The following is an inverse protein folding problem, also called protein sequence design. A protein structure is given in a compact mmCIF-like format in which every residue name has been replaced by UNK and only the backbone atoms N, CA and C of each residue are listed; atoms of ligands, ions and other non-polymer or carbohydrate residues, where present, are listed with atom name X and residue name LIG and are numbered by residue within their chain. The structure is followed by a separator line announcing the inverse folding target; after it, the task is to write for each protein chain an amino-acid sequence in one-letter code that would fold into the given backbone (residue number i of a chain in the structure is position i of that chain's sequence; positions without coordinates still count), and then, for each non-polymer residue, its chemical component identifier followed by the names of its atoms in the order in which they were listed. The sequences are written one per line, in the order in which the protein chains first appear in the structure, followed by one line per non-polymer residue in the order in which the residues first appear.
data_IF_129699013317
#
_entry.id   IF_129699013317
#
_cell.length_a   1.000
_cell.length_b   1.000
_cell.length_c   1.000
_cell.angle_alpha   90.00
_cell.angle_beta   90.00
_cell.angle_gamma   90.00
#
_symmetry.space_group_name_H-M   'P 1'
#
loop_
_entity.id
_entity.type
_entity.pdbx_description
1 polymer ?
#
# COMPACT_ATOMS: atom_id res chain seq x y z
N UNK A 1 -20.76 17.10 11.50
CA UNK A 1 -20.24 17.79 10.42
C UNK A 1 -19.51 16.32 10.17
N UNK A 2 -19.60 15.22 9.06
CA UNK A 2 -19.46 14.35 9.45
C UNK A 2 -17.78 14.35 7.90
N UNK A 3 -16.63 14.52 8.35
CA UNK A 3 -15.55 14.95 7.75
C UNK A 3 -15.12 13.23 6.97
N UNK A 4 -15.65 13.87 5.72
CA UNK A 4 -15.12 12.89 4.79
C UNK A 4 -13.92 13.25 4.05
N UNK A 5 -13.08 12.55 4.71
CA UNK A 5 -11.37 12.83 4.02
C UNK A 5 -11.21 11.12 3.70
N UNK A 6 -10.97 10.92 2.54
CA UNK A 6 -9.96 9.77 2.13
C UNK A 6 -8.77 9.94 2.40
N UNK A 7 -8.41 8.74 3.40
CA UNK A 7 -6.79 8.20 3.07
C UNK A 7 -6.57 7.17 3.20
N UNK A 8 -5.23 7.74 2.00
CA UNK A 8 -4.89 5.92 1.67
C UNK A 8 -3.36 5.70 1.98
N UNK A 9 -3.54 4.86 2.86
CA UNK A 9 -1.94 4.49 3.03
C UNK A 9 -1.15 3.42 2.52
N UNK A 10 -0.12 3.83 2.24
CA UNK A 10 1.02 3.24 0.93
C UNK A 10 2.45 2.87 1.88
N UNK A 11 3.23 2.32 0.98
CA UNK A 11 4.48 1.69 1.89
C UNK A 11 4.91 0.09 1.67
N UNK A 12 6.05 -0.39 2.04
CA UNK A 12 6.33 -1.25 1.84
C UNK A 12 5.16 -2.83 2.75
N UNK A 13 5.70 -4.41 2.40
CA UNK A 13 4.93 -5.09 3.13
C UNK A 13 5.14 -5.31 4.29
N UNK A 14 3.89 -5.23 5.56
CA UNK A 14 4.60 -5.49 6.75
C UNK A 14 4.54 -4.10 7.81
N UNK A 15 4.45 -3.07 7.27
CA UNK A 15 4.50 -1.73 8.20
C UNK A 15 3.31 -1.62 8.97
N UNK A 16 2.24 -2.23 8.94
CA UNK A 16 0.85 -1.94 9.44
C UNK A 16 -0.16 -1.26 9.05
N UNK A 17 -0.31 -1.25 7.43
CA UNK A 17 -1.12 -0.21 6.62
C UNK A 17 -2.62 -0.74 7.35
N UNK A 18 -2.98 -2.07 6.76
CA UNK A 18 -4.22 -2.71 7.24
C UNK A 18 -4.49 -2.61 8.49
N UNK A 19 -3.37 -2.63 9.27
CA UNK A 19 -4.21 -2.46 11.15
C UNK A 19 -4.00 -1.22 11.65
N UNK A 20 -3.43 -0.05 11.02
CA UNK A 20 -3.52 1.26 11.25
C UNK A 20 -4.57 1.62 10.02
N UNK A 21 -5.02 1.70 9.40
CA UNK A 21 -6.05 1.44 8.36
C UNK A 21 -7.67 0.98 9.25
N UNK A 22 -7.44 -0.01 9.41
CA UNK A 22 -9.04 -0.30 10.48
C UNK A 22 -9.28 0.43 12.16
N UNK A 23 -8.17 0.86 12.04
CA UNK A 23 -8.17 1.49 13.72
C UNK A 23 -8.87 2.97 13.21
N UNK A 24 -7.88 3.76 12.16
CA UNK A 24 -8.63 4.59 11.70
C UNK A 24 -9.65 4.93 11.27
N UNK A 25 -10.30 4.06 10.42
CA UNK A 25 -11.28 4.61 9.63
C UNK A 25 -12.52 3.67 10.70
N UNK A 26 -12.24 3.01 11.79
CA UNK A 26 -13.58 3.25 13.20
C UNK A 26 -13.31 4.34 13.89
N UNK A 27 -12.11 5.28 14.07
CA UNK A 27 -11.88 5.93 14.96
C UNK A 27 -12.91 7.28 13.74
N UNK A 28 -12.72 7.60 12.93
CA UNK A 28 -13.64 8.06 11.90
C UNK A 28 -14.67 7.73 11.93
N UNK A 29 -15.32 6.70 11.90
CA UNK A 29 -16.89 6.18 11.47
C UNK A 29 -16.96 6.27 9.99
N UNK A 30 -15.69 5.65 9.21
CA UNK A 30 -15.80 5.35 7.69
C UNK A 30 -15.75 4.13 7.38
N UNK A 31 -15.49 3.63 6.07
CA UNK A 31 -15.82 2.33 5.54
C UNK A 31 -13.83 2.38 5.81
N UNK A 32 -13.19 0.79 5.66
CA UNK A 32 -12.19 0.40 5.50
C UNK A 32 -12.08 -0.27 4.52
N UNK A 33 -10.84 -0.22 3.50
CA UNK A 33 -10.71 -1.25 2.60
C UNK A 33 -9.07 -1.26 2.65
N UNK A 34 -8.99 -2.58 2.37
CA UNK A 34 -7.61 -3.35 2.25
C UNK A 34 -7.85 -3.84 0.83
N UNK A 35 -6.51 -3.31 -0.05
CA UNK A 35 -7.00 -3.50 -1.58
C UNK A 35 -6.51 -4.94 -2.08
N UNK A 36 -6.03 -5.92 -0.76
CA UNK A 36 -5.14 -6.88 -0.89
C UNK A 36 -6.50 -8.04 -0.37
N UNK A 37 -7.18 -7.65 0.38
CA UNK A 37 -8.60 -8.30 0.36
C UNK A 37 -9.57 -7.91 -1.16
N UNK A 38 -9.75 -6.87 -1.84
CA UNK A 38 -11.13 -7.05 -2.56
C UNK A 38 -10.69 -7.00 -4.21
N UNK A 39 -9.50 -6.91 -4.43
CA UNK A 39 -8.77 -6.20 -5.80
C UNK A 39 -8.92 -7.13 -6.83
N UNK A 40 -9.38 -8.89 -6.75
CA UNK A 40 -9.67 -9.93 -7.32
C UNK A 40 -10.39 -9.72 -8.65
N UNK A 41 -11.50 -9.27 -8.77
CA UNK A 41 -12.53 -8.86 -9.52
C UNK A 41 -11.58 -7.73 -10.42
N UNK A 42 -11.31 -6.62 -9.87
CA UNK A 42 -10.39 -5.59 -10.55
C UNK A 42 -9.61 -6.02 -11.74
N UNK A 43 -8.88 -7.02 -11.21
CA UNK A 43 -7.74 -7.79 -11.70
C UNK A 43 -8.77 -7.94 -12.99
N UNK A 44 -9.66 -8.79 -12.44
CA UNK A 44 -10.14 -9.55 -13.80
C UNK A 44 -10.99 -8.71 -14.96
N UNK A 45 -11.19 -7.78 -15.13
CA UNK A 45 -11.47 -6.26 -15.58
C UNK A 45 -10.13 -5.78 -16.59
N UNK A 46 -8.88 -6.63 -16.55
CA UNK A 46 -7.51 -5.98 -17.06
C UNK A 46 -7.00 -7.64 -17.94
N UNK A 47 -8.32 -8.94 -17.80
CA UNK A 47 -7.44 -10.43 -17.88
C UNK A 47 -6.54 -10.64 -17.07
N UNK A 48 -6.57 -10.35 -15.60
CA UNK A 48 -5.45 -11.00 -14.90
C UNK A 48 -6.61 -11.34 -13.51
N UNK A 49 -6.06 -12.68 -12.93
CA UNK A 49 -6.60 -13.19 -11.98
C UNK A 49 -5.35 -13.47 -10.95
N UNK A 50 -5.22 -14.01 -9.43
CA UNK A 50 -4.20 -14.70 -8.73
C UNK A 50 -4.11 -16.26 -9.36
N UNK A 51 -4.67 -16.60 -10.26
CA UNK A 51 -4.38 -18.15 -10.77
C UNK A 51 -3.60 -17.85 -12.12
N UNK A 52 -3.89 -16.97 -12.95
CA UNK A 52 -2.91 -16.44 -13.83
C UNK A 52 -1.69 -15.80 -13.21
N UNK A 53 -1.55 -15.43 -12.38
CA UNK A 53 -0.15 -14.64 -11.91
C UNK A 53 0.54 -15.98 -11.34
N UNK A 54 -0.42 -16.89 -10.45
CA UNK A 54 0.56 -18.18 -10.03
C UNK A 54 0.95 -18.92 -11.51
N UNK A 55 0.39 -19.27 -12.36
CA UNK A 55 0.72 -19.71 -13.74
C UNK A 55 2.39 -19.10 -14.16
N UNK A 56 2.03 -17.59 -13.93
CA UNK A 56 2.96 -17.14 -14.90
C UNK A 56 4.34 -17.56 -14.07
N UNK A 57 3.75 -17.20 -12.15
CA UNK A 57 5.32 -17.54 -11.64
C UNK A 57 5.82 -18.44 -11.51
N UNK A 58 5.04 -19.79 -12.07
CA UNK A 58 5.70 -20.89 -12.19
C UNK A 58 6.54 -20.97 -13.63
N UNK A 59 6.27 -20.27 -14.76
CA UNK A 59 6.63 -20.40 -16.24
C UNK A 59 8.00 -19.55 -16.32
N UNK A 60 7.95 -18.02 -15.91
CA UNK A 60 8.65 -16.70 -16.30
C UNK A 60 9.67 -16.86 -14.56
N UNK A 61 9.50 -17.04 -13.58
CA UNK A 61 9.72 -16.65 -12.20
C UNK A 61 8.78 -15.89 -12.02
N UNK A 62 9.24 -15.50 -10.31
CA UNK A 62 8.23 -14.78 -9.73
C UNK A 62 8.44 -13.04 -10.22
N UNK A 63 9.58 -12.67 -10.41
CA UNK A 63 10.35 -11.28 -10.50
C UNK A 63 9.42 -11.25 -11.93
N UNK A 64 10.05 -11.99 -13.35
CA UNK A 64 8.94 -11.54 -14.35
C UNK A 64 7.16 -11.40 -14.49
N UNK A 65 6.58 -12.33 -13.89
CA UNK A 65 5.27 -12.45 -13.52
C UNK A 65 4.86 -11.19 -12.26
N UNK A 66 5.46 -11.05 -11.74
CA UNK A 66 4.89 -9.61 -11.02
C UNK A 66 5.10 -7.93 -11.66
N UNK A 67 6.29 -8.23 -12.72
CA UNK A 67 6.20 -7.11 -13.89
C UNK A 67 4.94 -6.60 -14.28
N UNK A 68 4.96 -8.39 -15.30
CA UNK A 68 3.64 -8.69 -15.99
C UNK A 68 2.06 -8.17 -15.62
N UNK A 69 2.48 -8.12 -13.85
CA UNK A 69 1.14 -8.04 -13.46
C UNK A 69 0.88 -6.68 -12.91
N UNK A 70 1.78 -5.99 -13.48
CA UNK A 70 2.18 -3.99 -12.90
C UNK A 70 0.58 -3.47 -13.43
N UNK A 71 0.30 -4.07 -14.51
CA UNK A 71 -0.72 -2.78 -15.26
C UNK A 71 -2.20 -3.51 -14.21
N UNK A 72 -2.31 -4.93 -14.17
CA UNK A 72 -3.53 -5.00 -13.59
C UNK A 72 -3.38 -4.33 -11.87
N UNK A 73 -2.50 -4.31 -11.35
CA UNK A 73 -1.98 -3.58 -10.27
C UNK A 73 -2.61 -1.78 -10.16
N UNK A 74 -2.30 -1.09 -11.03
CA UNK A 74 -2.74 0.32 -11.81
C UNK A 74 -4.10 0.15 -11.91
N UNK A 75 -4.34 -0.63 -12.72
CA UNK A 75 -5.92 -0.83 -12.53
C UNK A 75 -6.64 -0.92 -11.76
N UNK A 76 -6.42 -1.74 -10.99
CA UNK A 76 -7.31 -2.26 -9.55
C UNK A 76 -7.08 -0.71 -8.81
N UNK A 77 -6.06 -0.21 -8.61
CA UNK A 77 -5.41 0.96 -8.02
C UNK A 77 -7.10 2.07 -8.20
N UNK A 78 -6.73 2.75 -9.82
CA UNK A 78 -7.57 3.45 -10.18
C UNK A 78 -9.23 3.11 -9.69
N UNK A 79 -9.05 2.02 -10.28
CA UNK A 79 -10.97 1.44 -10.04
C UNK A 79 -11.09 1.81 -8.37
N UNK A 80 -10.47 1.34 -7.77
CA UNK A 80 -10.56 1.09 -6.40
C UNK A 80 -10.75 2.42 -5.45
N UNK A 81 -9.87 3.72 -5.82
CA UNK A 81 -10.34 4.61 -5.24
C UNK A 81 -11.65 5.58 -6.07
N UNK A 82 -11.89 5.27 -7.26
CA UNK A 82 -13.71 5.45 -7.74
C UNK A 82 -14.49 5.27 -7.11
N UNK A 83 -14.44 4.05 -6.87
CA UNK A 83 -15.69 3.06 -6.02
C UNK A 83 -15.61 3.41 -4.61
N UNK A 84 -14.51 3.59 -3.93
CA UNK A 84 -14.61 3.67 -2.47
C UNK A 84 -14.06 5.34 -2.03
N UNK A 85 -14.42 6.38 -2.49
CA UNK A 85 -14.00 7.96 -2.18
C UNK A 85 -14.16 7.94 -1.10
N UNK A 86 -14.69 7.75 -0.07
CA UNK A 86 -15.17 8.38 1.54
C UNK A 86 -14.07 7.14 2.60
N UNK A 87 -13.83 6.06 2.04
CA UNK A 87 -12.60 5.33 2.82
C UNK A 87 -11.79 6.06 3.66
N UNK A 88 -10.99 4.81 4.42
CA UNK A 88 -9.90 4.67 4.42
C UNK A 88 -9.06 3.39 3.49
N UNK A 89 -8.73 3.38 2.71
CA UNK A 89 -7.58 2.62 1.85
C UNK A 89 -6.49 2.40 2.17
N UNK A 90 -6.13 0.75 2.48
CA UNK A 90 -4.63 0.07 2.32
C UNK A 90 -4.34 -0.06 0.85
N UNK A 91 -3.14 0.71 0.57
CA UNK A 91 -2.65 -0.36 -0.72
C UNK A 91 -2.00 -1.44 -0.39
N UNK A 92 -1.49 -2.38 -1.11
CA UNK A 92 -0.51 -3.12 -1.06
C UNK A 92 0.70 -2.61 -1.48
N UNK A 93 1.69 -3.14 -1.09
CA UNK A 93 3.07 -2.77 -1.30
C UNK A 93 3.50 -2.34 -2.90
N UNK A 94 3.27 -3.66 -4.03
CA UNK A 94 3.10 -3.75 -5.29
C UNK A 94 2.45 -2.58 -6.08
N UNK A 95 1.17 -2.47 -5.17
CA UNK A 95 0.12 -1.46 -5.70
C UNK A 95 0.37 0.06 -6.22
N UNK A 96 1.70 0.19 -5.41
CA UNK A 96 2.33 1.77 -5.60
C UNK A 96 3.94 1.57 -6.36
N UNK A 97 4.24 0.28 -6.36
CA UNK A 97 5.65 0.17 -6.91
C UNK A 97 5.52 -0.44 -8.42
N UNK A 98 5.81 0.53 -9.60
CA UNK A 98 5.93 0.47 -11.11
C UNK A 98 7.65 0.62 -11.50
N UNK A 99 7.73 -0.32 -12.51
CA UNK A 99 8.89 -0.74 -13.11
C UNK A 99 8.66 0.45 -14.37
N UNK A 100 7.16 0.92 -15.03
CA UNK A 100 6.30 1.23 -16.12
C UNK A 100 5.82 2.73 -15.53
N UNK A 101 6.60 3.77 -15.73
CA UNK A 101 6.41 5.16 -15.44
C UNK A 101 5.27 5.77 -16.27
N UNK A 102 4.29 4.75 -17.16
CA UNK A 102 3.16 5.19 -17.79
C UNK A 102 1.94 4.42 -16.54
N UNK A 103 2.04 3.46 -15.65
CA UNK A 103 1.53 2.61 -14.85
C UNK A 103 1.67 3.54 -13.65
N UNK A 104 2.72 3.92 -12.69
CA UNK A 104 3.30 5.32 -12.27
C UNK A 104 2.16 6.31 -12.26
N UNK A 105 2.57 6.98 -13.46
CA UNK A 105 1.28 8.20 -14.09
C UNK A 105 -0.02 7.86 -13.47
N UNK A 106 -0.53 6.85 -13.97
CA UNK A 106 -1.94 6.51 -13.88
C UNK A 106 -2.43 6.81 -12.64
N UNK A 107 -1.78 6.38 -11.85
CA UNK A 107 -1.92 5.98 -10.61
C UNK A 107 -1.85 7.11 -9.64
N UNK A 108 -0.49 8.32 -9.73
CA UNK A 108 -0.60 9.29 -9.36
C UNK A 108 -1.31 10.40 -9.81
N UNK A 109 -1.97 10.27 -11.18
CA UNK A 109 -3.53 11.15 -11.55
C UNK A 109 -4.91 10.83 -10.57
N UNK A 110 -4.65 10.02 -10.36
CA UNK A 110 -6.18 9.57 -9.38
C UNK A 110 -5.84 10.10 -7.80
N UNK A 111 -4.16 9.55 -6.90
CA UNK A 111 -4.00 10.07 -5.88
C UNK A 111 -4.07 11.64 -5.79
N UNK A 112 -4.07 12.48 -7.12
CA UNK A 112 -4.06 13.60 -6.95
C UNK A 112 -4.87 14.40 -6.02
N UNK A 113 -6.11 13.90 -5.92
CA UNK A 113 -7.11 14.53 -5.80
C UNK A 113 -7.69 13.89 -3.77
N UNK A 114 -7.00 12.75 -3.89
CA UNK A 114 -6.81 12.10 -2.50
C UNK A 114 -6.07 13.39 -1.01
N UNK A 115 -7.12 13.97 -0.39
CA UNK A 115 -6.29 15.21 0.54
C UNK A 115 -4.99 14.67 1.24
N UNK A 116 -5.07 13.37 1.61
CA UNK A 116 -4.19 12.62 2.38
C UNK A 116 -3.39 11.01 1.70
N UNK A 117 -2.41 10.61 1.19
CA UNK A 117 -1.51 10.02 1.07
C UNK A 117 -0.73 9.80 1.84
N UNK A 118 -0.72 8.82 2.70
CA UNK A 118 0.26 8.46 4.27
C UNK A 118 1.02 7.43 3.78
N UNK A 119 2.61 7.82 3.49
CA UNK A 119 3.17 6.48 3.60
C UNK A 119 4.06 6.42 4.69
N UNK A 120 3.70 4.96 4.94
CA UNK A 120 4.04 4.24 6.48
C UNK A 120 5.41 3.72 6.41
N UNK A 121 6.06 3.92 7.30
CA UNK A 121 7.67 3.29 7.47
C UNK A 121 7.50 2.83 9.13
N UNK A 122 8.53 1.78 9.32
CA UNK A 122 8.84 1.29 10.83
C UNK A 122 10.25 2.27 11.47
N UNK A 123 11.02 2.58 10.54
CA UNK A 123 11.83 3.35 10.84
C UNK A 123 12.49 5.12 9.53
N UNK A 124 13.25 5.61 9.67
CA UNK A 124 13.74 6.58 9.28
C UNK A 124 15.53 5.98 8.68
N UNK A 125 15.83 4.88 9.45
CA UNK A 125 16.69 4.09 9.15
C UNK A 125 16.57 3.41 8.68
N UNK A 126 17.11 3.17 7.20
CA UNK A 126 16.78 1.93 5.77
C UNK A 126 16.76 0.66 6.56
N UNK A 127 18.52 0.22 6.86
CA UNK A 127 18.58 -0.39 7.60
C UNK A 127 17.74 -1.37 8.52
N UNK A 128 17.45 -0.44 9.83
CA UNK A 128 16.78 -0.92 10.64
C UNK A 128 14.97 -0.76 10.38
N UNK A 129 14.39 -0.17 8.87
CA UNK A 129 13.39 -0.26 8.26
C UNK A 129 13.17 -1.75 8.40
N UNK A 130 14.35 -2.04 6.79
CA UNK A 130 14.41 -3.07 6.31
C UNK A 130 14.57 -4.77 7.28
N UNK A 131 15.05 -4.76 8.47
CA UNK A 131 15.47 -5.40 9.71
C UNK A 131 13.83 -5.80 10.18
N UNK A 132 13.34 -4.43 10.39
CA UNK A 132 11.57 -4.97 11.24
C UNK A 132 10.85 -5.35 10.19
N UNK A 133 10.42 -4.35 9.01
CA UNK A 133 9.79 -5.05 8.38
C UNK A 133 9.90 -7.10 7.60
N UNK A 134 11.07 -7.10 7.69
CA UNK A 134 11.51 -8.74 7.41
C UNK A 134 11.15 -9.53 8.62
N UNK A 135 11.61 -8.77 9.36
CA UNK A 135 11.26 -9.55 11.03
C UNK A 135 9.47 -9.64 10.98
N UNK A 136 8.95 -8.99 10.73
CA UNK A 136 7.09 -8.83 11.02
C UNK A 136 6.52 -9.17 9.88
N UNK A 137 7.30 -9.37 8.54
CA UNK A 137 6.54 -10.44 7.43
C UNK A 137 6.77 -11.50 7.36
N UNK A 138 8.01 -12.49 8.15
CA UNK A 138 8.44 -13.35 8.45
C UNK A 138 7.20 -13.71 9.90
N UNK A 139 7.13 -13.14 10.33
CA UNK A 139 5.78 -14.00 11.48
C UNK A 139 4.49 -13.48 10.93
N UNK A 140 4.16 -12.32 10.71
CA UNK A 140 2.71 -12.07 9.86
C UNK A 140 2.50 -12.89 8.64
N UNK A 141 3.31 -13.33 7.96
CA UNK A 141 3.02 -13.39 6.34
C UNK A 141 3.89 -14.62 6.22
N UNK A 142 4.84 -15.11 6.65
CA UNK A 142 5.76 -16.64 6.57
C UNK A 142 6.77 -16.33 5.46
N UNK A 143 7.06 -15.36 5.19
CA UNK A 143 7.76 -14.85 3.50
C UNK A 143 8.53 -13.74 4.08
N UNK A 144 10.09 -13.81 3.50
CA UNK A 144 11.42 -12.91 3.94
C UNK A 144 11.21 -12.27 2.29
N UNK A 145 10.36 -12.05 1.09
CA UNK A 145 9.85 -11.75 0.13
C UNK A 145 11.32 -11.51 -0.61
N UNK A 146 12.14 -12.38 -0.63
CA UNK A 146 13.30 -13.17 -1.37
C UNK A 146 12.61 -13.90 -2.48
N UNK A 147 12.79 -13.80 -3.40
CA UNK A 147 12.79 -14.98 -4.44
C UNK A 147 14.12 -14.96 -6.00
N UNK A 148 14.79 -15.99 -6.12
CA UNK A 148 15.59 -15.69 -7.15
C UNK A 148 16.68 -14.75 -7.11
N UNK A 149 17.19 -14.58 -5.43
CA UNK A 149 18.25 -13.27 -5.42
C UNK A 149 17.46 -11.76 -5.31
N UNK A 150 16.07 -11.91 -5.50
CA UNK A 150 15.75 -10.52 -5.77
C UNK A 150 14.61 -10.16 -4.34
N UNK A 151 15.02 -9.14 -3.70
CA UNK A 151 14.43 -8.54 -2.43
C UNK A 151 13.64 -7.35 -2.62
N UNK A 152 12.19 -8.19 -2.25
CA UNK A 152 11.01 -6.96 -2.95
C UNK A 152 11.23 -6.29 -1.61
N UNK A 153 11.17 -7.04 -0.79
CA UNK A 153 11.17 -5.68 0.73
C UNK A 153 12.38 -4.85 0.76
N UNK A 154 13.22 -5.33 0.17
CA UNK A 154 14.19 -3.79 -0.46
C UNK A 154 13.75 -2.83 -1.13
N UNK A 155 13.31 -3.35 -2.66
CA UNK A 155 12.91 -2.66 -3.43
C UNK A 155 11.96 -1.81 -3.06
N UNK A 156 10.65 -2.62 -2.61
CA UNK A 156 9.72 -1.39 -1.98
C UNK A 156 10.01 -0.38 -0.89
N UNK A 157 10.75 -0.60 -0.36
CA UNK A 157 11.41 0.68 0.78
C UNK A 157 12.10 1.11 -0.07
N UNK A 158 12.94 1.39 -0.83
CA UNK A 158 13.70 2.37 -1.58
C UNK A 158 13.12 2.76 -2.90
N UNK A 159 11.64 2.51 -2.81
CA UNK A 159 10.80 2.68 -4.32
C UNK A 159 10.64 4.29 -4.02
N UNK A 160 11.03 5.06 -5.09
CA UNK A 160 10.96 6.20 -5.51
C UNK A 160 9.74 6.84 -5.95
N UNK A 161 9.10 5.76 -6.72
CA UNK A 161 7.63 6.29 -7.10
C UNK A 161 6.92 5.80 -5.78
N UNK A 162 6.88 5.17 -5.28
CA UNK A 162 6.32 5.09 -4.12
C UNK A 162 6.39 6.72 -3.16
N UNK A 163 7.51 7.02 -2.82
CA UNK A 163 7.30 8.29 -1.93
C UNK A 163 7.07 9.30 -2.85
N UNK A 164 7.05 9.01 -4.20
CA UNK A 164 6.72 10.33 -4.73
C UNK A 164 5.42 10.83 -4.62
N UNK A 165 4.62 9.45 -4.68
CA UNK A 165 2.75 9.23 -4.59
C UNK A 165 2.24 9.86 -2.99
N UNK A 166 3.39 9.89 -2.18
CA UNK A 166 2.66 10.35 -0.63
C UNK A 166 3.20 11.93 -0.40
N UNK A 167 1.87 12.15 -0.20
CA UNK A 167 1.95 13.63 0.65
C UNK A 167 2.31 13.97 2.26
N UNK A 168 2.39 12.82 2.88
CA UNK A 168 3.04 13.15 4.34
C UNK A 168 3.36 11.63 4.69
N UNK A 169 3.99 11.33 6.12
CA UNK A 169 4.96 10.29 6.24
C UNK A 169 4.95 9.93 7.42
N UNK A 170 4.29 8.93 7.95
CA UNK A 170 4.43 8.16 8.96
C UNK A 170 5.16 7.51 9.96
N UNK A 171 6.53 7.93 10.41
CA UNK A 171 7.22 6.82 11.54
C UNK A 171 6.57 6.19 12.21
N UNK A 172 6.61 5.12 12.65
CA UNK A 172 5.45 4.37 13.43
C UNK A 172 6.69 4.02 14.85
N UNK A 173 8.18 3.53 14.08
CA UNK A 173 8.92 3.43 15.32
C UNK A 173 8.66 1.86 16.17
N UNK A 174 8.78 2.22 17.32
CA UNK A 174 8.10 0.81 18.39
C UNK A 174 6.54 1.21 19.00
N UNK A 175 5.96 2.14 18.76
CA UNK A 175 4.98 2.46 19.38
C UNK A 175 4.03 1.21 18.91
N UNK A 176 3.05 1.19 19.80
CA UNK A 176 1.42 0.20 20.18
C UNK A 176 0.45 1.25 18.86
N UNK A 177 -0.04 0.46 18.17
CA UNK A 177 -0.55 0.45 16.75
C UNK A 177 -2.02 1.86 16.97
N UNK A 178 -2.64 1.42 18.13
CA UNK A 178 -3.49 2.36 18.57
C UNK A 178 -2.89 3.81 18.89
N UNK A 179 -1.51 4.28 19.31
CA UNK A 179 -1.25 5.27 19.23
C UNK A 179 -0.51 5.58 18.19
N UNK A 180 -0.32 5.55 17.17
CA UNK A 180 0.38 5.67 15.84
C UNK A 180 -1.06 5.93 15.34
N UNK A 181 -2.09 5.14 15.25
CA UNK A 181 -3.71 5.74 15.00
C UNK A 181 -4.20 7.00 14.91
N UNK A 182 -3.64 7.48 16.36
CA UNK A 182 -4.25 8.01 16.98
C UNK A 182 -3.56 9.78 16.66
N UNK A 183 -2.19 9.60 16.51
CA UNK A 183 -1.57 10.28 15.49
C UNK A 183 -1.91 11.09 14.85
N UNK A 184 -2.50 9.77 13.66
CA UNK A 184 -2.96 10.12 11.91
C UNK A 184 -4.01 10.81 12.10
N UNK A 185 -5.31 10.24 13.29
CA UNK A 185 -6.47 11.07 13.09
C UNK A 185 -6.55 12.52 13.57
N UNK A 186 -5.28 12.63 14.61
CA UNK A 186 -4.75 14.33 15.28
C UNK A 186 -4.14 14.64 13.46
N UNK A 187 -3.73 14.41 13.05
CA UNK A 187 -2.92 14.68 11.76
C UNK A 187 -4.38 15.21 10.90
N UNK A 188 -5.38 14.33 10.24
CA UNK A 188 -5.86 15.01 9.44
C UNK A 188 -7.17 15.66 10.12
N UNK A 189 -7.43 15.70 11.30
CA UNK A 189 -8.43 17.14 11.83
C UNK A 189 -7.37 18.47 11.53
N UNK A 190 -6.08 18.07 11.56
CA UNK A 190 -5.69 19.42 11.67
C UNK A 190 -5.10 20.14 9.90
N UNK A 191 -5.46 19.24 8.93
CA UNK A 191 -5.07 19.29 7.88
C UNK A 191 -6.92 19.86 7.44
N UNK A 192 -7.89 19.85 8.13
CA UNK A 192 -9.32 20.69 7.84
C UNK A 192 -9.88 21.45 8.51
N UNK A 193 -8.35 22.29 9.55
CA UNK A 193 -8.99 23.30 10.30
C UNK A 193 -8.19 24.60 9.62
#
# INVERSE_FOLDING_TARGET
MRITMPLVLVGPAATGKSTLGRLVAASLSVPFIDIDEIAEPYYEESGWNLEKLSHRISVVGRVAAEREWETARAHAVCRVLEDHSDAVIALGAGHTSYTDEHLLQSVRIVLKDVPCVLLVLPSVNRSEALSTLRNRSLVSKGTDWVSSGHDFLAEWLDDKGTRSLATETLITGSEAPDVSAKRIVTMLRRATS
#
